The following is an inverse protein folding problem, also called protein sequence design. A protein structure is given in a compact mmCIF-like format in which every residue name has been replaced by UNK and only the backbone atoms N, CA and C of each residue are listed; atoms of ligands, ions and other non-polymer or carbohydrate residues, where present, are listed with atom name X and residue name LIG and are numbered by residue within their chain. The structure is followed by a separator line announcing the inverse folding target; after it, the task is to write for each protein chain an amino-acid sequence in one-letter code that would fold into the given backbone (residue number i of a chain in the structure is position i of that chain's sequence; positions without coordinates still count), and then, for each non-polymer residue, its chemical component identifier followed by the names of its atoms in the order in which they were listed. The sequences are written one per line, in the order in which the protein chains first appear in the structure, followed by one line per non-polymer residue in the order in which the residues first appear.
data_IF_706239911056
#
_entry.id   IF_706239911056
#
_cell.length_a   1.000
_cell.length_b   1.000
_cell.length_c   1.000
_cell.angle_alpha   90.00
_cell.angle_beta   90.00
_cell.angle_gamma   90.00
#
_symmetry.space_group_name_H-M   'P 1'
#
loop_
_entity.id
_entity.type
_entity.pdbx_description
1 polymer ?
#
# COMPACT_ATOMS: atom_id res chain seq x y z
N UNK A 1 -34.76 -2.31 7.33
CA UNK A 1 -33.74 -2.53 6.07
C UNK A 1 -33.20 -1.99 5.05
N UNK A 2 -34.16 -1.38 4.63
CA UNK A 2 -34.06 -0.67 3.03
C UNK A 2 -33.09 0.96 3.53
N UNK A 3 -33.30 1.51 4.71
CA UNK A 3 -33.01 2.84 4.96
C UNK A 3 -31.13 2.62 5.14
N UNK A 4 -30.62 1.55 5.67
CA UNK A 4 -29.67 1.09 6.07
C UNK A 4 -28.36 1.39 5.15
N UNK A 5 -28.71 0.36 3.99
CA UNK A 5 -27.80 0.50 2.51
C UNK A 5 -27.97 1.97 1.51
N UNK A 6 -28.92 2.64 2.07
CA UNK A 6 -29.11 4.17 1.66
C UNK A 6 -27.91 4.87 2.77
N UNK A 7 -27.95 4.35 4.16
CA UNK A 7 -26.83 5.21 4.76
C UNK A 7 -25.30 4.55 4.90
N UNK A 8 -25.02 3.39 4.64
CA UNK A 8 -23.79 2.52 4.44
C UNK A 8 -22.97 2.91 3.55
N UNK A 9 -23.96 3.00 2.31
CA UNK A 9 -23.49 3.62 0.61
C UNK A 9 -22.25 4.25 0.61
N UNK A 10 -23.11 5.72 0.74
CA UNK A 10 -22.49 6.72 1.15
C UNK A 10 -21.22 6.77 2.13
N UNK A 11 -20.93 6.43 3.36
CA UNK A 11 -20.25 5.97 3.86
C UNK A 11 -19.03 5.19 3.92
N UNK A 12 -19.38 4.33 3.41
CA UNK A 12 -18.40 3.03 2.40
C UNK A 12 -17.24 3.87 1.45
N UNK A 13 -18.48 4.56 0.54
CA UNK A 13 -17.17 5.06 -0.44
C UNK A 13 -16.09 6.56 -0.03
N UNK A 14 -16.96 7.50 0.79
CA UNK A 14 -16.17 7.85 1.96
C UNK A 14 -14.90 8.11 2.79
N UNK A 15 -14.99 6.64 3.18
CA UNK A 15 -14.38 5.23 3.95
C UNK A 15 -12.90 5.29 2.76
N UNK A 16 -13.67 4.37 1.93
CA UNK A 16 -12.73 4.00 0.66
C UNK A 16 -11.50 5.47 0.26
N UNK A 17 -12.52 6.19 0.06
CA UNK A 17 -11.68 7.50 -0.64
C UNK A 17 -10.90 8.31 0.15
N UNK A 18 -10.87 8.33 1.42
CA UNK A 18 -10.77 8.53 2.38
C UNK A 18 -9.39 7.92 2.93
N UNK A 19 -9.33 6.22 2.79
CA UNK A 19 -8.27 5.71 2.62
C UNK A 19 -6.98 5.84 1.66
N UNK A 20 -7.69 5.50 0.44
CA UNK A 20 -6.77 5.45 -0.84
C UNK A 20 -5.44 5.95 -0.68
N UNK A 21 -5.11 6.98 -0.55
CA UNK A 21 -4.12 8.11 -0.10
C UNK A 21 -3.44 7.46 0.85
N UNK A 22 -3.64 7.32 2.01
CA UNK A 22 -2.82 6.44 3.15
C UNK A 22 -2.65 5.30 2.71
N UNK A 23 -2.86 4.68 2.55
CA UNK A 23 -2.38 2.65 1.46
C UNK A 23 -1.65 2.90 0.57
N UNK A 24 -1.77 4.31 -0.32
CA UNK A 24 -0.69 4.20 -1.15
C UNK A 24 0.55 4.67 -0.35
N UNK A 25 0.23 5.48 0.52
CA UNK A 25 2.11 6.24 1.32
C UNK A 25 2.37 4.91 2.08
N UNK A 26 1.71 4.00 2.81
CA UNK A 26 1.82 2.90 3.64
C UNK A 26 2.41 2.08 2.86
N UNK A 27 2.07 1.89 1.29
CA UNK A 27 2.47 1.10 0.40
C UNK A 27 3.82 1.29 0.26
N UNK A 28 4.38 2.59 0.04
CA UNK A 28 5.87 3.26 -0.51
C UNK A 28 6.29 3.47 0.72
N UNK A 29 6.12 3.49 1.84
CA UNK A 29 6.86 3.40 2.95
C UNK A 29 7.47 2.08 3.44
N UNK A 30 6.98 0.54 3.47
CA UNK A 30 7.26 0.05 3.57
C UNK A 30 7.98 -0.62 1.81
N UNK A 31 8.49 -0.28 1.20
CA UNK A 31 8.71 -0.60 -0.20
C UNK A 31 10.19 -0.17 -0.58
N UNK A 32 11.40 -0.32 -1.12
CA UNK A 32 12.69 -0.20 -0.99
C UNK A 32 12.71 1.22 -2.16
N UNK A 33 13.93 1.88 -2.09
CA UNK A 33 14.01 3.01 -3.20
C UNK A 33 14.72 2.22 -3.72
N UNK A 34 14.76 2.19 -4.91
CA UNK A 34 15.71 1.76 -6.04
C UNK A 34 15.89 2.90 -7.43
N UNK A 35 16.93 2.75 -8.00
CA UNK A 35 17.14 3.24 -9.39
C UNK A 35 16.67 2.99 -10.51
N UNK A 36 15.28 2.91 -10.67
CA UNK A 36 14.32 2.63 -11.25
C UNK A 36 13.26 3.69 -11.48
N UNK A 37 12.30 3.17 -12.17
CA UNK A 37 11.04 4.50 -12.44
C UNK A 37 10.45 2.96 -12.42
N UNK A 38 9.21 3.08 -11.80
CA UNK A 38 9.14 3.47 -10.59
C UNK A 38 9.59 3.63 -9.81
N UNK A 39 10.39 4.53 -8.86
CA UNK A 39 11.60 4.88 -7.70
C UNK A 39 11.41 4.16 -6.56
N UNK A 40 10.35 2.53 -6.90
CA UNK A 40 10.28 2.52 -5.23
C UNK A 40 10.31 0.58 -6.22
N UNK A 41 10.45 -0.49 -4.93
CA UNK A 41 10.43 -1.58 -5.30
C UNK A 41 10.43 -2.46 -4.03
N UNK A 42 8.96 -3.28 -4.15
CA UNK A 42 8.27 -4.04 -5.49
C UNK A 42 7.39 -3.18 -6.03
N UNK A 43 6.82 -3.18 -7.23
CA UNK A 43 5.68 -2.38 -7.79
C UNK A 43 4.41 -3.81 -7.88
N UNK A 44 3.46 -3.27 -8.28
CA UNK A 44 2.36 -4.64 -8.06
C UNK A 44 2.21 -4.66 -9.87
N UNK A 45 2.44 -5.62 -10.51
CA UNK A 45 2.35 -6.19 -11.50
C UNK A 45 1.09 -6.99 -11.65
N UNK A 46 -0.03 -6.63 -12.15
CA UNK A 46 -1.34 -7.42 -12.03
C UNK A 46 -1.16 -8.32 -13.46
N UNK A 47 -0.37 -8.40 -14.44
CA UNK A 47 0.08 -9.21 -15.71
C UNK A 47 0.08 -10.41 -15.69
N UNK A 48 0.97 -10.62 -14.23
CA UNK A 48 1.53 -11.70 -13.58
C UNK A 48 0.45 -12.50 -12.83
N UNK A 49 -0.98 -11.87 -12.82
CA UNK A 49 -1.89 -12.73 -12.05
C UNK A 49 -1.63 -12.88 -10.61
N UNK A 50 -2.02 -14.14 -9.86
CA UNK A 50 -1.86 -14.21 -8.24
C UNK A 50 -0.13 -14.55 -7.84
N UNK A 51 0.63 -14.81 -9.02
CA UNK A 51 1.92 -14.39 -8.60
C UNK A 51 2.45 -13.38 -8.77
N UNK A 52 2.06 -12.50 -9.03
CA UNK A 52 2.77 -10.87 -8.68
C UNK A 52 2.13 -10.11 -7.66
N UNK A 53 0.74 -10.71 -7.43
CA UNK A 53 0.43 -10.40 -5.67
C UNK A 53 1.56 -10.95 -4.48
N UNK A 54 1.76 -12.17 -4.35
CA UNK A 54 2.43 -12.82 -3.38
C UNK A 54 3.32 -12.51 -3.72
N UNK A 55 4.12 -12.08 -4.90
CA UNK A 55 5.79 -11.67 -5.17
C UNK A 55 6.03 -10.16 -4.47
N UNK A 56 4.85 -8.98 -5.03
CA UNK A 56 4.58 -7.91 -4.35
C UNK A 56 4.99 -7.95 -2.98
N UNK A 57 3.86 -8.60 -2.46
CA UNK A 57 3.49 -8.45 -0.66
C UNK A 57 4.77 -8.96 0.26
N UNK A 58 5.48 -9.79 -0.58
CA UNK A 58 6.81 -10.59 -0.20
C UNK A 58 8.36 -9.96 -0.38
N UNK A 59 8.23 -8.17 -1.33
CA UNK A 59 9.11 -7.53 -0.84
C UNK A 59 8.74 -6.25 -0.21
N UNK A 60 7.85 -6.15 0.70
CA UNK A 60 7.28 -5.87 1.63
C UNK A 60 7.46 -5.27 3.39
N UNK A 61 8.52 -4.67 3.71
CA UNK A 61 9.23 -5.38 5.12
C UNK A 61 9.08 -3.71 5.91
N UNK A 62 9.75 -3.55 7.36
CA UNK A 62 9.94 -2.68 8.16
C UNK A 62 11.24 -2.48 8.41
N UNK A 63 12.45 -2.71 7.31
CA UNK A 63 13.60 -2.61 7.46
C UNK A 63 14.12 -1.70 7.11
N UNK A 64 13.36 -0.63 6.38
CA UNK A 64 13.78 0.67 6.37
C UNK A 64 13.07 1.16 8.05
N UNK A 65 12.40 0.82 8.45
CA UNK A 65 12.14 1.41 9.59
C UNK A 65 13.14 1.36 10.56
N UNK A 66 13.40 0.20 11.05
CA UNK A 66 14.52 0.31 11.95
C UNK A 66 15.60 -0.02 11.64
N UNK A 67 16.18 0.49 10.04
CA UNK A 67 17.07 1.22 9.60
C UNK A 67 17.31 2.81 10.29
N UNK A 68 15.81 3.19 10.76
CA UNK A 68 16.16 4.96 11.05
C UNK A 68 15.71 4.71 12.39
N UNK A 69 16.47 3.39 13.26
CA UNK A 69 16.61 3.43 15.04
C UNK A 69 18.03 3.29 15.24
N UNK A 70 18.66 2.80 14.25
CA UNK A 70 19.89 2.67 14.45
C UNK A 70 20.81 3.50 13.65
N UNK A 71 19.95 4.29 12.99
CA UNK A 71 20.75 5.48 12.22
C UNK A 71 21.15 6.51 13.26
N UNK A 72 22.19 6.86 13.63
CA UNK A 72 22.48 8.02 14.35
C UNK A 72 22.87 9.52 13.81
N UNK A 73 22.28 9.39 12.53
CA UNK A 73 22.43 11.33 11.81
C UNK A 73 23.49 12.53 12.12
#
# INVERSE_FOLDING_TARGET
MRRFGLIIIPYLWLRVLFLVPFLIVLKISLSDQALAIPPYTPTLDLSQGWQGIKDWYSGLDLENYWFLTEDNL
#
